data_IF_591887974787
#
_entry.id   IF_591887974787
#
_cell.length_a   1.000
_cell.length_b   1.000
_cell.length_c   1.000
_cell.angle_alpha   90.00
_cell.angle_beta   90.00
_cell.angle_gamma   90.00
#
_symmetry.space_group_name_H-M   'P 1'
#
loop_
_entity.id
_entity.type
_entity.pdbx_description
1 polymer ?
#
# COMPACT_ATOMS: atom_id res chain seq x y z
N UNK A 1 13.17 -15.43 3.80
CA UNK A 1 11.94 -15.09 2.78
C UNK A 1 10.95 -14.61 4.31
N UNK A 2 10.53 -13.16 3.72
CA UNK A 2 10.04 -12.89 4.25
C UNK A 2 8.26 -13.08 4.24
N UNK A 3 8.01 -13.69 5.30
CA UNK A 3 6.85 -14.98 5.32
C UNK A 3 5.11 -14.10 4.70
N UNK A 4 4.96 -15.37 3.64
CA UNK A 4 3.77 -15.71 3.21
C UNK A 4 3.15 -16.35 3.68
N UNK A 5 2.21 -16.30 4.56
CA UNK A 5 1.33 -17.17 5.52
C UNK A 5 1.51 -17.60 6.86
N UNK A 6 1.78 -17.22 8.29
CA UNK A 6 1.74 -17.92 8.74
C UNK A 6 -0.08 -16.79 9.87
N UNK A 7 -0.94 -17.28 10.08
CA UNK A 7 -2.07 -16.18 10.36
C UNK A 7 -2.11 -15.17 11.61
N UNK A 8 -0.63 -14.58 11.72
CA UNK A 8 -1.12 -13.51 13.00
C UNK A 8 0.13 -12.55 12.41
N UNK A 9 -0.09 -11.76 11.33
CA UNK A 9 0.52 -10.66 11.00
C UNK A 9 -0.46 -9.42 12.09
N UNK A 10 -0.26 -9.16 12.91
CA UNK A 10 -1.02 -8.22 14.00
C UNK A 10 -1.41 -7.40 13.37
N UNK A 11 -1.33 -7.09 12.30
CA UNK A 11 -1.43 -5.58 11.41
C UNK A 11 -3.11 -6.45 10.37
N UNK A 12 -3.74 -6.02 10.95
CA UNK A 12 -5.13 -5.66 9.76
C UNK A 12 -5.16 -5.26 8.24
N UNK A 13 -5.15 -5.68 6.92
CA UNK A 13 -4.80 -5.13 5.73
C UNK A 13 -6.28 -4.88 5.73
N UNK A 14 -6.37 -3.95 4.84
CA UNK A 14 -7.82 -3.17 4.45
C UNK A 14 -7.56 -4.17 2.52
N UNK A 15 -8.16 -4.58 2.32
CA UNK A 15 -8.31 -5.17 0.79
C UNK A 15 -9.53 -4.82 -0.30
N UNK A 16 -10.73 -4.25 0.85
CA UNK A 16 -11.67 -3.66 0.15
C UNK A 16 -11.69 -2.03 -0.21
N UNK A 17 -11.25 -1.71 -1.04
CA UNK A 17 -10.94 -0.36 -1.97
C UNK A 17 -12.48 0.38 -1.64
N UNK A 18 -13.63 0.12 -2.00
CA UNK A 18 -14.73 0.65 -1.34
C UNK A 18 -15.08 0.96 -0.09
N UNK A 19 -13.92 0.33 0.95
CA UNK A 19 -14.04 0.63 2.74
C UNK A 19 -12.85 1.86 2.97
N UNK A 20 -11.82 1.94 2.11
CA UNK A 20 -10.33 2.45 2.31
C UNK A 20 -10.70 3.35 2.80
N UNK A 21 -9.97 4.12 4.08
CA UNK A 21 -10.04 5.46 4.24
C UNK A 21 -8.53 5.66 4.87
N UNK A 22 -8.46 7.17 5.69
CA UNK A 22 -7.24 8.13 6.08
C UNK A 22 -6.65 6.76 6.98
N UNK A 23 -5.77 5.98 7.35
CA UNK A 23 -5.02 5.64 8.20
C UNK A 23 -5.09 4.04 8.02
N UNK A 24 -5.95 3.66 7.51
CA UNK A 24 -6.03 2.22 6.71
C UNK A 24 -4.43 1.53 6.15
N UNK A 25 -3.99 0.99 6.91
CA UNK A 25 -2.94 -0.45 6.50
C UNK A 25 -3.28 -0.96 5.16
N UNK A 26 -2.78 -0.75 3.98
CA UNK A 26 -2.36 -1.33 3.09
C UNK A 26 -1.25 -2.55 2.63
N UNK A 27 -1.46 -3.56 1.86
CA UNK A 27 -0.29 -4.53 0.92
C UNK A 27 -0.87 -3.41 -0.35
N UNK A 28 0.58 -3.39 -1.01
CA UNK A 28 0.98 -2.18 -2.13
C UNK A 28 1.96 -2.76 -2.80
N UNK A 29 1.54 -2.80 -4.04
CA UNK A 29 2.31 -3.26 -5.30
C UNK A 29 3.25 -2.16 -5.73
N UNK A 30 4.34 -2.65 -6.42
CA UNK A 30 5.30 -1.09 -7.45
C UNK A 30 5.67 -2.05 -8.56
N UNK A 31 5.13 -1.36 -9.84
CA UNK A 31 5.64 -1.69 -11.39
C UNK A 31 6.88 -1.39 -10.97
N UNK A 32 7.82 -2.19 -12.67
CA UNK A 32 9.19 -2.24 -13.17
C UNK A 32 9.73 -3.01 -12.01
N UNK A 33 11.29 -2.51 -11.21
CA UNK A 33 12.28 -3.33 -10.92
C UNK A 33 11.62 -3.75 -10.01
N UNK A 34 10.80 -3.68 -8.72
CA UNK A 34 10.11 -4.30 -7.73
C UNK A 34 8.44 -4.77 -8.12
N UNK A 35 8.38 -5.19 -9.32
CA UNK A 35 7.32 -6.59 -9.41
C UNK A 35 7.62 -7.32 -9.06
N UNK A 36 6.03 -7.87 -8.53
CA UNK A 36 6.19 -9.15 -7.39
C UNK A 36 6.71 -9.25 -6.08
N UNK A 37 7.24 -7.97 -5.78
CA UNK A 37 7.29 -7.54 -4.31
C UNK A 37 5.97 -6.86 -3.48
N UNK A 38 5.59 -7.42 -2.32
CA UNK A 38 4.34 -6.92 -1.60
C UNK A 38 5.08 -5.71 -0.67
N UNK A 39 4.54 -4.65 -0.39
CA UNK A 39 5.25 -3.87 0.33
C UNK A 39 3.51 -3.33 1.19
N UNK A 40 4.23 -2.57 2.58
CA UNK A 40 3.37 -2.41 3.64
C UNK A 40 3.20 -1.01 3.61
N UNK A 41 1.70 -0.48 3.70
CA UNK A 41 2.05 1.41 3.88
C UNK A 41 0.63 1.62 4.46
N UNK A 42 0.58 2.88 4.80
CA UNK A 42 -0.81 3.49 5.45
C UNK A 42 -1.22 4.57 4.62
N UNK A 43 -2.72 4.74 4.35
CA UNK A 43 -3.44 5.21 3.48
C UNK A 43 -3.48 6.77 4.13
N UNK A 44 -2.85 7.86 3.55
CA UNK A 44 -3.12 9.28 3.73
C UNK A 44 -4.05 9.96 3.30
N UNK A 45 -4.39 9.64 1.96
CA UNK A 45 -5.46 10.40 1.42
C UNK A 45 -6.21 9.05 0.18
N UNK A 46 -7.38 9.11 0.49
CA UNK A 46 -8.51 8.03 -0.41
C UNK A 46 -9.26 9.17 -1.39
N UNK A 47 -9.12 8.89 -2.97
CA UNK A 47 -9.95 9.67 -3.77
C UNK A 47 -10.69 8.43 -4.71
N UNK A 48 -11.36 9.11 -5.32
CA UNK A 48 -12.48 8.35 -6.48
C UNK A 48 -11.69 7.13 -7.27
N UNK A 49 -10.43 7.71 -7.59
CA UNK A 49 -9.75 6.22 -8.55
C UNK A 49 -8.09 6.68 -7.97
N UNK A 50 -8.04 7.03 -7.36
CA UNK A 50 -6.58 6.42 -6.57
C UNK A 50 -6.22 6.62 -5.20
N UNK A 51 -5.38 6.44 -4.26
CA UNK A 51 -4.90 6.73 -3.14
C UNK A 51 -3.63 7.23 -2.98
N UNK A 52 -3.36 8.01 -2.02
CA UNK A 52 -2.16 8.41 -1.24
C UNK A 52 -1.49 7.87 -0.11
N UNK A 53 -0.17 6.78 -0.38
CA UNK A 53 0.31 6.00 0.61
C UNK A 53 1.78 6.78 1.47
N UNK A 54 1.86 6.47 2.36
CA UNK A 54 3.01 6.61 2.95
C UNK A 54 3.70 4.75 3.33
N UNK A 55 4.74 5.10 2.71
CA UNK A 55 5.60 3.88 3.21
C UNK A 55 6.08 3.24 4.77
N UNK A 56 5.68 4.45 5.74
CA UNK A 56 6.24 4.01 6.93
C UNK A 56 7.54 5.46 7.38
N UNK A 57 7.93 4.85 8.73
CA UNK A 57 8.54 6.19 9.37
C UNK A 57 10.30 6.35 8.70
N UNK A 58 10.28 5.14 7.44
CA UNK A 58 11.63 5.46 7.08
C UNK A 58 11.97 6.34 6.43
N UNK A 59 10.95 6.83 5.13
CA UNK A 59 10.37 8.33 4.58
C UNK A 59 9.00 8.71 5.02
N UNK A 60 9.07 9.33 5.87
CA UNK A 60 7.88 10.13 6.51
C UNK A 60 7.17 11.11 5.46
N UNK A 61 8.31 11.99 4.78
CA UNK A 61 7.62 12.55 3.42
C UNK A 61 7.73 11.93 2.30
N UNK A 62 6.98 10.46 2.54
CA UNK A 62 7.04 10.04 1.26
C UNK A 62 5.71 9.78 0.96
N UNK A 63 4.59 10.12 -0.25
CA UNK A 63 3.66 10.32 -0.91
C UNK A 63 3.48 9.72 -2.07
N UNK A 64 3.48 8.05 -1.62
CA UNK A 64 3.18 7.61 -3.35
C UNK A 64 1.46 6.84 -3.52
N UNK A 65 1.48 8.05 -5.41
CA UNK A 65 0.21 7.79 -5.93
C UNK A 65 0.23 6.56 -6.19
N UNK A 66 -0.84 5.45 -5.68
CA UNK A 66 -1.54 4.11 -6.54
C UNK A 66 -2.79 3.78 -7.00
N UNK A 67 -2.83 3.38 -7.30
CA UNK A 67 -4.65 2.89 -7.58
C UNK A 67 -5.37 2.35 -6.34
N UNK A 68 -6.58 2.35 -6.49
CA UNK A 68 -7.76 1.98 -5.82
C UNK A 68 -8.45 0.72 -5.99
N UNK A 69 -7.31 -0.23 -5.56
CA UNK A 69 -7.82 -1.61 -5.83
C UNK A 69 -7.41 -2.35 -4.78
N UNK A 70 -7.67 -3.67 -4.44
CA UNK A 70 -7.40 -4.83 -3.70
C UNK A 70 -6.36 -4.82 -2.95
N UNK A 71 -5.31 -4.12 -3.48
CA UNK A 71 -3.75 -4.00 -3.43
C UNK A 71 -3.34 -2.65 -4.22
N UNK A 72 -3.23 -1.71 -4.16
CA UNK A 72 -3.14 -0.38 -4.46
C UNK A 72 -1.65 -0.79 -5.47
N UNK A 73 -1.28 -0.20 -7.02
CA UNK A 73 -0.40 -0.10 -7.80
C UNK A 73 0.42 1.12 -7.94
N UNK A 74 1.76 1.00 -7.07
CA UNK A 74 2.30 2.32 -7.28
C UNK A 74 3.39 2.03 -8.52
N UNK A 75 3.49 3.30 -9.25
CA UNK A 75 4.34 3.20 -10.07
C UNK A 75 5.69 3.76 -9.39
N UNK A 76 6.64 3.11 -10.39
CA UNK A 76 8.11 2.93 -10.02
C UNK A 76 8.75 4.08 -9.95
N UNK A 77 8.01 5.45 -10.55
CA UNK A 77 8.43 6.56 -11.15
C UNK A 77 8.05 7.49 -9.53
N UNK A 78 7.13 7.17 -8.61
CA UNK A 78 6.38 7.89 -7.48
C UNK A 78 7.34 7.44 -6.61
N UNK A 79 8.04 6.66 -6.59
CA UNK A 79 8.97 6.00 -5.44
C UNK A 79 10.77 6.73 -5.09
#
# INVERSE_FOLDING_TARGET
MLGMGDGSCPFEFNFDPATFKVGDMVSYRVTGSLEGMPFVGTLLEVHEDYVVISPGESEPDARYRGTREDRPVVDISEI
#
